data_IF_905387044866
#
_entry.id   IF_905387044866
#
_cell.length_a   1.000
_cell.length_b   1.000
_cell.length_c   1.000
_cell.angle_alpha   90.00
_cell.angle_beta   90.00
_cell.angle_gamma   90.00
#
_symmetry.space_group_name_H-M   'P 1'
#
loop_
_entity.id
_entity.type
_entity.pdbx_description
1 polymer ?
#
# COMPACT_ATOMS: atom_id res chain seq x y z
N UNK A 1 -18.51 -1.45 -25.13
CA UNK A 1 -18.52 -0.30 -24.26
C UNK A 1 -20.09 -0.14 -23.94
N UNK A 2 -20.89 0.14 -25.29
CA UNK A 2 -22.79 -0.27 -25.59
C UNK A 2 -23.08 -0.72 -24.73
N UNK A 3 -22.79 -1.72 -24.64
CA UNK A 3 -23.78 -3.10 -24.05
C UNK A 3 -23.42 -3.15 -22.36
N UNK A 4 -22.08 -2.92 -22.30
CA UNK A 4 -21.94 -2.26 -20.86
C UNK A 4 -23.12 -1.11 -20.50
N UNK A 5 -22.50 -0.18 -20.66
CA UNK A 5 -23.45 1.36 -20.50
C UNK A 5 -25.23 0.56 -20.53
N UNK A 6 -25.62 -0.57 -21.69
CA UNK A 6 -27.10 -0.73 -21.46
C UNK A 6 -27.75 -1.39 -19.97
N UNK A 7 -26.00 -1.89 -19.52
CA UNK A 7 -26.09 -3.15 -18.72
C UNK A 7 -26.36 -2.34 -17.15
N UNK A 8 -25.50 -1.17 -17.36
CA UNK A 8 -25.18 -0.36 -15.79
C UNK A 8 -26.92 0.54 -15.76
N UNK A 9 -27.40 1.03 -16.92
CA UNK A 9 -28.57 1.79 -17.04
C UNK A 9 -29.87 0.96 -16.50
N UNK A 10 -29.65 -0.13 -16.72
CA UNK A 10 -30.50 -1.49 -16.42
C UNK A 10 -30.65 -1.89 -14.94
N UNK A 11 -29.86 -1.61 -13.97
CA UNK A 11 -29.12 -2.08 -12.94
C UNK A 11 -29.81 -1.05 -12.13
N UNK A 12 -30.75 -1.37 -10.36
CA UNK A 12 -31.07 -0.68 -10.01
C UNK A 12 -30.17 -0.39 -8.87
N UNK A 13 -29.39 -1.18 -8.71
CA UNK A 13 -28.29 -0.74 -7.81
C UNK A 13 -27.17 -0.12 -7.86
N UNK A 14 -26.68 0.93 -6.88
CA UNK A 14 -26.06 2.18 -6.89
C UNK A 14 -24.36 1.16 -7.08
N UNK A 15 -23.23 1.39 -7.78
CA UNK A 15 -22.55 0.72 -7.79
C UNK A 15 -21.07 1.45 -7.86
N UNK A 16 -20.33 1.33 -7.51
CA UNK A 16 -18.88 1.79 -7.18
C UNK A 16 -17.92 0.97 -7.79
N UNK A 17 -17.15 1.57 -8.93
CA UNK A 17 -16.27 1.15 -9.86
C UNK A 17 -14.79 1.95 -9.16
N UNK A 18 -14.06 0.99 -8.91
CA UNK A 18 -13.04 1.56 -8.87
C UNK A 18 -11.73 1.07 -9.39
N UNK A 19 -10.64 1.89 -9.97
CA UNK A 19 -9.57 1.53 -10.78
C UNK A 19 -8.64 2.51 -9.80
N UNK A 20 -7.72 1.39 -9.88
CA UNK A 20 -6.22 2.13 -9.47
C UNK A 20 -5.11 1.43 -9.66
N UNK A 21 -3.94 2.92 -9.97
CA UNK A 21 -2.98 3.02 -10.72
C UNK A 21 -3.68 3.15 -12.35
N UNK A 22 -4.52 4.29 -12.83
CA UNK A 22 -4.63 4.26 -14.22
C UNK A 22 -3.60 4.27 -14.82
N UNK A 23 -2.31 5.00 -14.30
CA UNK A 23 -1.16 5.57 -14.72
C UNK A 23 -0.53 4.67 -15.72
N UNK A 24 -0.68 3.18 -15.62
CA UNK A 24 -0.12 2.19 -15.62
C UNK A 24 -1.01 1.24 -17.12
N UNK A 25 -2.11 2.23 -17.18
CA UNK A 25 -3.25 1.50 -18.28
C UNK A 25 -2.01 1.81 -20.03
N UNK A 26 -2.96 0.85 -20.63
CA UNK A 26 -2.47 1.05 -21.96
C UNK A 26 -3.55 2.27 -23.38
N UNK A 27 -2.99 2.39 -23.75
CA UNK A 27 -3.76 3.94 -24.65
C UNK A 27 -5.35 3.26 -25.37
N UNK A 28 -5.23 1.87 -25.25
CA UNK A 28 -6.40 1.76 -25.93
C UNK A 28 -7.60 1.52 -24.72
N UNK A 29 -6.98 0.77 -23.45
CA UNK A 29 -7.37 0.47 -22.13
C UNK A 29 -8.01 1.82 -21.74
N UNK A 30 -6.85 2.84 -21.46
CA UNK A 30 -7.80 3.76 -20.94
C UNK A 30 -8.67 4.69 -21.94
N UNK A 31 -8.63 4.87 -23.67
CA UNK A 31 -9.85 5.32 -24.20
C UNK A 31 -10.94 4.35 -23.66
N UNK A 32 -10.83 3.35 -23.70
CA UNK A 32 -12.42 2.28 -23.45
C UNK A 32 -12.99 2.45 -21.67
N UNK A 33 -12.05 3.07 -21.05
CA UNK A 33 -12.37 3.21 -19.64
C UNK A 33 -12.62 4.61 -19.42
N UNK A 34 -12.44 5.06 -20.33
CA UNK A 34 -12.78 6.75 -20.22
C UNK A 34 -14.58 6.91 -20.75
N UNK A 35 -14.56 5.86 -22.10
CA UNK A 35 -15.62 5.50 -22.45
C UNK A 35 -17.01 5.09 -21.11
N UNK A 36 -16.38 3.94 -20.49
CA UNK A 36 -17.29 3.39 -19.48
C UNK A 36 -17.05 4.67 -18.21
N UNK A 37 -16.19 5.62 -17.68
CA UNK A 37 -16.36 6.50 -16.46
C UNK A 37 -17.38 7.45 -17.05
N UNK A 38 -18.13 7.94 -18.62
CA UNK A 38 -18.30 8.73 -19.23
C UNK A 38 -19.69 8.65 -19.07
N UNK A 39 -19.54 7.18 -19.37
CA UNK A 39 -21.35 6.03 -19.28
C UNK A 39 -21.76 6.36 -18.04
N UNK A 40 -21.06 5.52 -16.74
CA UNK A 40 -20.89 5.55 -15.44
C UNK A 40 -21.82 6.77 -15.25
N UNK A 41 -21.56 8.26 -15.16
CA UNK A 41 -22.11 9.93 -15.46
C UNK A 41 -23.13 9.92 -15.51
N UNK A 42 -23.94 9.12 -16.21
CA UNK A 42 -25.66 8.66 -16.55
C UNK A 42 -26.01 8.14 -16.00
N UNK A 43 -25.67 7.08 -14.90
CA UNK A 43 -26.14 6.30 -14.01
C UNK A 43 -26.33 6.97 -12.58
N UNK A 44 -26.61 6.07 -11.35
CA UNK A 44 -26.76 6.13 -10.22
C UNK A 44 -25.28 5.28 -9.43
N UNK A 45 -24.68 5.17 -10.52
CA UNK A 45 -22.91 4.61 -10.10
C UNK A 45 -21.77 5.02 -10.06
N UNK A 46 -21.01 5.33 -9.16
CA UNK A 46 -19.44 6.41 -9.20
C UNK A 46 -18.39 5.53 -10.12
N UNK A 47 -17.42 5.99 -10.87
CA UNK A 47 -16.35 5.87 -11.20
C UNK A 47 -15.17 6.40 -10.31
N UNK A 48 -14.39 5.88 -9.58
CA UNK A 48 -13.63 6.97 -8.87
C UNK A 48 -11.96 6.14 -9.56
N UNK A 49 -10.61 6.69 -10.02
CA UNK A 49 -9.64 6.20 -10.53
C UNK A 49 -8.63 6.79 -9.65
N UNK A 50 -7.24 6.14 -8.94
CA UNK A 50 -6.51 6.99 -9.33
C UNK A 50 -5.20 6.82 -10.25
N UNK A 51 -4.36 7.83 -10.04
CA UNK A 51 -3.49 7.88 -10.78
C UNK A 51 -2.31 8.76 -10.41
N UNK A 52 -1.07 9.31 -11.04
CA UNK A 52 -0.30 9.79 -10.56
C UNK A 52 -0.18 10.98 -11.09
N UNK A 53 0.35 12.33 -10.53
CA UNK A 53 0.41 13.65 -11.40
C UNK A 53 0.53 14.00 -13.08
N UNK A 54 1.67 12.92 -13.10
CA UNK A 54 1.88 13.24 -14.48
C UNK A 54 1.14 12.49 -15.90
N UNK A 55 -0.06 11.35 -15.12
CA UNK A 55 -0.94 11.07 -16.20
C UNK A 55 -1.71 11.69 -16.75
N UNK A 56 -1.88 11.86 -17.75
CA UNK A 56 -2.54 12.78 -19.58
C UNK A 56 -3.27 12.03 -20.12
N UNK A 57 -4.25 11.00 -19.53
CA UNK A 57 -4.88 9.82 -20.31
C UNK A 57 -6.29 10.98 -20.68
N UNK A 58 -7.09 9.99 -21.81
CA UNK A 58 -8.57 10.08 -21.91
C UNK A 58 -9.42 9.79 -20.92
N UNK A 59 -9.06 9.33 -19.43
CA UNK A 59 -9.48 8.72 -18.31
C UNK A 59 -9.53 10.24 -17.47
N UNK A 60 -8.46 10.42 -17.41
CA UNK A 60 -8.28 12.11 -16.56
C UNK A 60 -9.23 12.95 -17.03
N UNK A 61 -9.30 13.22 -18.65
CA UNK A 61 -10.17 14.19 -19.33
C UNK A 61 -11.95 14.38 -18.59
N UNK A 62 -12.33 12.66 -18.85
CA UNK A 62 -13.79 12.66 -18.35
C UNK A 62 -13.86 13.05 -17.18
N UNK A 63 -13.08 12.97 -16.22
CA UNK A 63 -13.25 13.78 -14.76
C UNK A 63 -14.36 14.14 -14.33
N UNK A 64 -15.09 14.52 -13.57
CA UNK A 64 -16.69 15.87 -13.22
C UNK A 64 -15.21 16.39 -11.97
N UNK A 65 -14.61 15.57 -11.19
CA UNK A 65 -14.01 15.82 -9.78
C UNK A 65 -12.93 15.09 -9.89
N UNK A 66 -11.70 15.97 -9.90
CA UNK A 66 -10.48 15.74 -9.41
C UNK A 66 -9.77 16.23 -8.56
N UNK A 67 -9.36 15.44 -7.38
CA UNK A 67 -8.68 15.22 -6.27
C UNK A 67 -7.24 15.11 -6.41
N UNK A 68 -6.55 16.63 -6.10
CA UNK A 68 -4.96 16.04 -5.87
C UNK A 68 -4.87 16.00 -4.59
N UNK A 69 -3.90 15.07 -4.22
CA UNK A 69 -3.74 14.65 -2.53
C UNK A 69 -2.17 14.95 -2.83
N UNK A 70 -2.24 15.79 -2.00
CA UNK A 70 -0.60 16.48 -1.00
C UNK A 70 0.11 16.29 -0.48
N UNK A 71 1.19 15.94 -0.49
CA UNK A 71 2.08 15.82 1.23
C UNK A 71 1.06 16.45 2.11
N UNK A 72 1.37 15.63 3.07
CA UNK A 72 0.54 16.22 4.97
C UNK A 72 1.27 17.71 4.70
N UNK A 73 0.66 18.61 5.80
CA UNK A 73 1.37 19.52 6.24
C UNK A 73 2.08 19.07 7.59
N UNK A 74 3.58 19.77 8.09
CA UNK A 74 3.93 18.91 9.29
C UNK A 74 2.90 19.12 10.61
N UNK A 75 2.21 20.18 10.46
CA UNK A 75 1.47 19.77 12.26
C UNK A 75 0.20 18.88 11.74
N UNK A 76 -0.13 18.53 10.58
CA UNK A 76 -0.66 17.03 10.29
C UNK A 76 -0.40 16.00 9.96
N UNK A 77 1.05 15.88 9.82
CA UNK A 77 2.19 14.97 10.05
C UNK A 77 2.47 14.51 11.56
N UNK A 78 2.95 15.40 12.48
CA UNK A 78 2.52 15.45 13.72
C UNK A 78 1.79 14.92 14.66
N UNK A 79 0.70 15.45 14.20
CA UNK A 79 -0.49 14.71 14.84
C UNK A 79 -0.82 13.48 14.40
N UNK A 80 -0.48 12.59 13.00
CA UNK A 80 -0.64 11.34 12.45
C UNK A 80 0.49 10.96 13.26
N UNK A 81 1.67 10.70 13.52
CA UNK A 81 2.72 10.81 14.47
C UNK A 81 2.28 10.46 15.94
N UNK A 82 1.47 11.41 16.49
CA UNK A 82 1.20 11.45 17.53
C UNK A 82 0.12 9.87 17.73
N UNK A 83 -0.70 10.05 16.95
CA UNK A 83 -1.77 8.95 17.16
C UNK A 83 -1.58 7.57 16.75
N UNK A 84 -0.28 7.63 16.16
CA UNK A 84 0.68 6.11 16.16
C UNK A 84 0.93 5.71 16.97
N UNK A 85 1.90 6.29 17.62
CA UNK A 85 3.04 6.58 18.62
C UNK A 85 2.13 6.46 20.40
N UNK A 86 0.91 7.53 20.43
CA UNK A 86 0.26 7.65 21.93
C UNK A 86 1.10 8.77 22.39
N UNK A 87 0.88 9.06 23.84
CA UNK A 87 1.14 10.20 24.71
C UNK A 87 2.64 9.81 25.73
N UNK A 88 2.77 8.65 25.45
CA UNK A 88 4.14 8.28 26.40
C UNK A 88 4.93 9.74 26.54
N UNK A 89 5.74 10.06 27.10
CA UNK A 89 6.64 11.00 27.70
C UNK A 89 8.13 10.75 27.25
N UNK A 90 8.61 9.55 26.67
CA UNK A 90 9.76 9.07 26.40
C UNK A 90 9.77 9.13 24.77
N UNK A 91 8.20 9.49 24.27
CA UNK A 91 8.26 9.65 22.67
C UNK A 91 8.16 11.81 22.33
N UNK A 92 8.76 12.04 23.38
CA UNK A 92 8.33 13.80 22.73
C UNK A 92 9.56 14.13 22.18
N UNK A 93 10.85 13.41 21.86
CA UNK A 93 11.72 13.71 21.17
C UNK A 93 12.13 12.96 19.76
N UNK A 94 11.23 11.61 19.87
CA UNK A 94 11.44 10.85 18.82
C UNK A 94 9.85 11.17 18.16
N UNK A 95 8.99 11.95 18.14
CA UNK A 95 7.57 11.92 17.63
C UNK A 95 7.69 13.69 16.19
N UNK A 96 8.66 14.64 16.91
CA UNK A 96 9.11 15.55 15.20
C UNK A 96 10.06 15.37 15.19
N UNK A 97 11.29 14.01 14.85
CA UNK A 97 12.37 13.56 14.18
C UNK A 97 11.48 12.27 13.13
N UNK A 98 10.24 11.96 13.64
CA UNK A 98 9.55 10.88 12.31
C UNK A 98 8.81 12.18 11.41
N UNK A 99 8.46 12.93 11.69
CA UNK A 99 7.69 13.83 11.57
C UNK A 99 8.11 14.44 9.97
N UNK A 100 9.61 14.94 10.69
CA UNK A 100 10.33 15.75 9.51
C UNK A 100 11.03 15.03 8.38
N UNK A 101 11.51 13.62 9.24
CA UNK A 101 12.32 12.60 8.08
C UNK A 101 11.02 12.16 6.88
N UNK A 102 9.62 12.07 7.52
CA UNK A 102 8.86 11.57 6.68
C UNK A 102 7.76 12.29 5.07
N UNK A 103 8.29 13.83 5.39
CA UNK A 103 8.23 14.58 4.73
C UNK A 103 6.44 14.63 4.12
N UNK A 104 5.78 14.42 5.40
CA UNK A 104 4.25 14.54 5.19
C UNK A 104 3.68 13.13 4.06
N UNK A 105 4.67 12.29 4.06
CA UNK A 105 4.64 10.82 4.26
C UNK A 105 3.63 10.13 4.99
N UNK A 106 2.21 9.90 4.41
CA UNK A 106 1.88 9.08 5.70
C UNK A 106 1.97 7.25 5.70
N UNK A 107 2.28 6.67 4.61
CA UNK A 107 2.72 5.64 4.78
C UNK A 107 4.76 5.42 4.81
N UNK A 108 5.32 6.62 4.82
CA UNK A 108 6.21 6.68 5.06
C UNK A 108 6.90 6.55 6.88
N UNK A 109 5.57 7.77 7.71
CA UNK A 109 5.34 7.84 9.03
C UNK A 109 5.10 5.90 9.37
N UNK A 110 4.30 5.22 8.83
CA UNK A 110 3.73 4.20 9.59
C UNK A 110 4.57 3.34 9.20
N UNK A 111 5.74 2.67 7.86
CA UNK A 111 6.39 2.16 7.77
C UNK A 111 7.86 2.66 8.95
N UNK A 112 8.19 3.84 9.33
CA UNK A 112 9.36 4.49 10.52
C UNK A 112 8.54 3.77 11.68
N UNK A 113 7.32 4.28 12.54
CA UNK A 113 6.82 3.62 13.94
C UNK A 113 6.97 1.90 13.81
N UNK A 114 6.65 0.97 12.42
CA UNK A 114 6.60 0.11 12.39
C UNK A 114 7.87 -0.73 12.36
N UNK A 115 8.69 -0.29 11.82
CA UNK A 115 10.46 -0.20 11.77
C UNK A 115 11.38 -0.85 13.40
N UNK A 116 10.75 0.48 13.63
CA UNK A 116 11.24 0.90 15.33
C UNK A 116 10.60 -0.34 15.98
N UNK A 117 9.06 -0.53 16.05
CA UNK A 117 8.65 -1.91 16.42
C UNK A 117 9.04 -2.83 16.26
N UNK A 118 9.45 -3.24 15.33
CA UNK A 118 9.93 -4.45 14.82
C UNK A 118 12.05 -5.12 15.42
N UNK A 119 11.88 -3.92 15.41
CA UNK A 119 13.35 -3.29 16.03
C UNK A 119 13.43 -3.61 17.34
N UNK A 120 11.90 -3.30 18.10
CA UNK A 120 11.84 -3.71 19.74
C UNK A 120 12.42 -2.28 20.43
N UNK A 121 13.05 -0.86 19.42
CA UNK A 121 12.86 0.11 19.73
C UNK A 121 11.55 0.68 20.56
N UNK A 122 11.02 0.41 19.88
CA UNK A 122 9.10 0.84 20.93
C UNK A 122 8.51 -0.14 20.88
N UNK A 123 7.87 -0.15 22.63
CA UNK A 123 6.64 -1.52 22.90
C UNK A 123 5.64 -0.53 23.24
N UNK A 124 4.40 -2.01 23.17
CA UNK A 124 3.20 -1.38 22.90
C UNK A 124 2.70 -1.96 22.14
N UNK A 125 1.63 -1.26 21.69
CA UNK A 125 0.56 -1.45 20.67
C UNK A 125 0.16 -0.11 19.71
N UNK A 126 -0.33 -0.07 18.58
CA UNK A 126 -0.54 1.25 17.80
C UNK A 126 -1.15 1.90 18.95
N UNK A 127 -0.88 3.49 19.36
CA UNK A 127 -1.31 4.04 19.79
C UNK A 127 -1.07 4.31 21.44
N UNK A 128 -0.04 2.97 21.81
CA UNK A 128 0.34 3.03 23.54
C UNK A 128 1.34 2.46 23.02
N UNK A 129 2.36 3.60 22.18
CA UNK A 129 3.99 2.83 22.40
C UNK A 129 4.52 3.47 23.47
N UNK A 130 6.08 3.08 24.09
CA UNK A 130 6.88 4.01 24.75
C UNK A 130 8.48 3.17 24.60
N UNK A 131 9.16 3.70 24.17
CA UNK A 131 10.58 4.09 24.12
C UNK A 131 11.12 3.04 24.94
N UNK A 132 12.06 2.51 23.93
CA UNK A 132 13.23 1.27 25.10
C UNK A 132 14.41 2.11 25.02
N UNK A 133 14.94 2.91 25.80
CA UNK A 133 16.36 3.53 25.69
C UNK A 133 16.32 4.58 25.42
N UNK A 134 17.38 5.30 24.97
CA UNK A 134 17.48 6.35 24.24
C UNK A 134 17.32 6.89 22.80
N UNK A 135 16.57 7.85 23.01
CA UNK A 135 16.13 8.54 21.49
C UNK A 135 17.31 9.31 20.88
N UNK A 136 18.64 9.52 21.51
CA UNK A 136 19.80 10.04 20.52
C UNK A 136 20.26 9.12 20.00
N UNK A 137 20.75 7.57 19.96
CA UNK A 137 20.89 6.46 19.67
C UNK A 137 20.42 5.71 18.63
N UNK A 138 18.73 6.26 17.92
CA UNK A 138 17.97 5.56 17.31
C UNK A 138 18.12 6.43 15.48
N UNK A 139 18.81 5.27 15.03
CA UNK A 139 18.81 5.39 13.70
C UNK A 139 17.76 5.36 12.99
N UNK A 140 17.31 6.44 12.55
CA UNK A 140 15.98 6.29 11.40
C UNK A 140 16.47 6.32 10.28
N UNK A 141 16.17 5.60 9.12
CA UNK A 141 16.20 5.86 7.92
C UNK A 141 15.83 6.89 7.42
N UNK A 142 16.56 7.24 6.34
CA UNK A 142 15.94 8.73 5.80
C UNK A 142 15.10 8.60 4.04
N UNK A 143 15.06 6.97 3.82
CA UNK A 143 13.93 7.04 2.55
C UNK A 143 12.99 5.88 3.30
N UNK A 144 12.03 6.01 2.20
CA UNK A 144 10.92 4.55 2.67
C UNK A 144 11.39 3.34 1.89
N UNK A 145 12.44 3.64 1.27
CA UNK A 145 12.96 2.68 0.39
C UNK A 145 13.75 1.44 1.69
N UNK A 146 14.73 2.59 1.48
CA UNK A 146 15.80 1.93 3.29
C UNK A 146 14.82 1.39 4.99
N UNK A 147 13.79 1.66 4.57
CA UNK A 147 12.93 1.19 6.01
C UNK A 147 12.02 -0.48 5.36
N UNK A 148 12.24 -0.52 4.36
CA UNK A 148 11.21 -1.18 3.82
C UNK A 148 11.98 -2.53 3.43
N UNK A 149 13.44 -2.25 3.15
CA UNK A 149 14.12 -3.04 2.59
C UNK A 149 15.19 -3.46 4.22
N UNK A 150 15.11 -2.97 5.04
CA UNK A 150 15.59 -3.31 5.86
C UNK A 150 14.60 -4.08 6.50
N UNK A 151 13.30 -3.62 6.49
CA UNK A 151 12.70 -4.83 7.20
C UNK A 151 11.89 -6.52 6.03
N UNK A 152 12.29 -5.85 5.25
CA UNK A 152 12.62 -7.53 4.14
C UNK A 152 14.00 -8.34 4.76
N UNK A 153 14.88 -7.54 4.63
CA UNK A 153 15.93 -8.42 4.84
C UNK A 153 15.95 -8.83 6.63
N UNK A 154 15.25 -8.66 7.36
CA UNK A 154 14.48 -9.17 8.87
C UNK A 154 13.53 -10.28 8.58
N UNK A 155 13.08 -10.97 7.94
CA UNK A 155 12.12 -11.65 7.36
C UNK A 155 13.06 -12.65 7.58
N UNK A 156 12.52 -14.30 8.02
CA UNK A 156 12.95 -15.83 7.72
C UNK A 156 13.59 -16.05 6.36
N UNK A 157 15.09 -16.63 5.67
CA UNK A 157 15.00 -16.79 4.60
C UNK A 157 13.66 -17.34 3.49
N UNK A 158 13.25 -18.21 4.14
CA UNK A 158 12.27 -18.89 3.52
C UNK A 158 11.28 -17.86 3.22
N UNK A 159 10.76 -17.02 4.46
CA UNK A 159 9.70 -16.15 4.15
C UNK A 159 10.20 -14.93 3.04
N UNK A 160 11.42 -14.27 2.96
CA UNK A 160 11.73 -13.46 2.24
C UNK A 160 11.68 -14.05 0.94
N UNK A 161 12.09 -15.38 0.61
CA UNK A 161 12.19 -15.90 -0.73
C UNK A 161 10.85 -16.00 -0.85
N UNK A 162 9.56 -16.28 -0.50
CA UNK A 162 8.40 -16.37 -0.89
C UNK A 162 7.88 -14.73 -1.53
N UNK A 163 8.10 -13.76 -0.49
CA UNK A 163 7.61 -12.73 -0.76
C UNK A 163 8.64 -11.66 -2.29
N UNK A 164 10.10 -12.72 -2.32
CA UNK A 164 10.83 -12.22 -3.94
C UNK A 164 10.07 -12.60 -4.80
N UNK A 165 9.19 -14.34 -4.79
CA UNK A 165 8.82 -14.82 -5.94
C UNK A 165 6.91 -14.23 -6.01
N UNK A 166 6.23 -13.80 -5.06
CA UNK A 166 5.55 -12.98 -4.85
C UNK A 166 5.69 -11.64 -5.71
N UNK A 167 6.49 -11.43 -5.50
CA UNK A 167 7.36 -10.10 -6.41
C UNK A 167 7.21 -10.00 -7.78
N UNK A 168 7.98 -10.89 -8.37
CA UNK A 168 7.72 -11.15 -9.69
C UNK A 168 6.65 -11.43 -10.60
N UNK A 169 5.31 -12.32 -9.45
CA UNK A 169 4.10 -12.41 -9.84
C UNK A 169 3.53 -11.56 -10.64
N UNK A 170 3.53 -10.20 -9.37
CA UNK A 170 3.03 -8.94 -9.62
C UNK A 170 2.39 -8.65 -8.21
N UNK A 171 1.84 -7.53 -8.71
CA UNK A 171 1.10 -6.75 -7.62
C UNK A 171 -0.13 -7.48 -6.66
N UNK A 172 -0.60 -8.11 -7.27
CA UNK A 172 -2.03 -9.38 -7.07
C UNK A 172 -1.37 -10.98 -7.54
N UNK A 173 -1.37 -11.58 -6.29
CA UNK A 173 -1.34 -13.16 -6.92
C UNK A 173 -1.86 -13.89 -6.29
N UNK A 174 -1.87 -15.53 -6.62
CA UNK A 174 -2.46 -16.47 -5.99
C UNK A 174 -2.10 -17.40 -5.53
N UNK A 175 -2.81 -18.59 -4.58
CA UNK A 175 -1.30 -19.11 -4.18
C UNK A 175 -1.22 -20.43 -5.06
N UNK A 176 -2.38 -20.60 -5.99
CA UNK A 176 -1.51 -22.07 -6.94
C UNK A 176 -0.64 -21.67 -7.99
N UNK A 177 -0.47 -20.32 -8.44
CA UNK A 177 0.73 -19.76 -9.32
C UNK A 177 2.07 -19.56 -8.28
N UNK A 178 1.78 -19.19 -7.10
CA UNK A 178 2.87 -19.25 -6.19
C UNK A 178 3.11 -20.83 -5.46
N UNK A 179 2.65 -21.45 -5.65
CA UNK A 179 2.77 -22.88 -5.33
C UNK A 179 3.74 -23.79 -7.14
N UNK A 180 3.45 -23.14 -7.89
CA UNK A 180 4.62 -23.64 -9.15
C UNK A 180 5.63 -23.03 -8.88
N UNK A 181 6.31 -21.33 -8.22
CA UNK A 181 7.08 -21.22 -8.16
C UNK A 181 8.42 -21.60 -6.90
N UNK A 182 7.70 -21.96 -6.25
CA UNK A 182 7.92 -22.00 -4.29
C UNK A 182 7.40 -23.25 -3.89
N UNK A 183 8.03 -24.77 -4.33
CA UNK A 183 6.69 -25.46 -4.27
C UNK A 183 7.42 -26.11 -2.38
N UNK A 184 6.69 -25.48 -2.01
CA UNK A 184 7.52 -25.57 -0.28
C UNK A 184 6.00 -25.25 0.38
N UNK A 185 5.53 -25.96 1.68
CA UNK A 185 4.29 -25.67 2.28
C UNK A 185 4.60 -23.95 2.77
N UNK A 186 3.29 -23.36 1.88
CA UNK A 186 3.24 -22.05 1.74
C UNK A 186 2.66 -21.09 3.16
N UNK A 187 1.60 -22.44 3.76
CA UNK A 187 0.56 -21.07 4.39
C UNK A 187 1.43 -20.62 5.83
N UNK A 188 2.29 -21.15 6.28
CA UNK A 188 3.07 -20.57 7.08
C UNK A 188 3.50 -19.58 7.33
N UNK A 189 4.41 -19.49 5.82
CA UNK A 189 5.19 -18.06 5.06
C UNK A 189 3.99 -16.79 4.85
N UNK A 190 3.31 -17.04 4.49
CA UNK A 190 1.94 -16.26 3.71
C UNK A 190 1.21 -15.77 5.11
N UNK A 191 0.82 -16.45 6.64
CA UNK A 191 0.21 -16.50 7.59
C UNK A 191 1.74 -14.91 8.12
N UNK A 192 2.58 -15.23 8.04
CA UNK A 192 4.30 -14.75 8.64
C UNK A 192 3.97 -13.06 8.09
N UNK A 193 3.72 -13.53 6.25
CA UNK A 193 3.97 -12.02 5.60
C UNK A 193 2.76 -11.28 5.70
N UNK A 194 1.60 -11.30 6.07
CA UNK A 194 0.26 -11.49 6.53
C UNK A 194 0.24 -10.14 7.77
N UNK A 195 1.24 -11.24 9.08
CA UNK A 195 1.36 -10.83 10.35
C UNK A 195 2.36 -9.65 10.31
N UNK A 196 3.33 -9.01 9.44
CA UNK A 196 4.43 -8.16 9.09
C UNK A 196 4.14 -7.01 8.49
N UNK A 197 2.52 -7.42 7.65
CA UNK A 197 1.97 -6.36 6.84
C UNK A 197 2.67 -6.05 5.82
N UNK A 198 3.48 -6.97 4.93
CA UNK A 198 4.20 -6.51 4.07
C UNK A 198 3.22 -7.66 2.44
N UNK A 199 1.71 -8.15 2.97
CA UNK A 199 0.53 -8.30 2.00
C UNK A 199 -0.62 -8.49 2.78
N UNK A 200 -1.54 -8.36 2.05
CA UNK A 200 -2.86 -8.66 2.68
C UNK A 200 -3.62 -9.90 1.80
N UNK A 201 -4.48 -10.32 2.57
CA UNK A 201 -5.39 -11.57 2.28
C UNK A 201 -6.56 -11.01 1.31
N UNK A 202 -6.71 -11.02 0.57
CA UNK A 202 -8.06 -10.71 -0.57
C UNK A 202 -9.27 -11.35 -1.01
N UNK A 203 -8.17 -12.76 -1.09
CA UNK A 203 -9.77 -13.47 -1.40
C UNK A 203 -9.43 -14.69 -0.17
N UNK A 204 -10.35 -15.12 0.20
CA UNK A 204 -10.05 -16.78 0.81
C UNK A 204 -10.46 -18.21 0.20
N UNK A 205 -11.92 -18.17 -0.72
CA UNK A 205 -12.32 -19.07 -0.73
C UNK A 205 -13.15 -18.74 -2.37
N UNK A 206 -13.22 -19.66 -3.37
CA UNK A 206 -12.29 -20.69 -3.80
C UNK A 206 -10.82 -20.79 -3.82
N UNK A 207 -10.46 -19.69 -3.90
CA UNK A 207 -8.85 -19.79 -4.50
C UNK A 207 -8.67 -18.45 -3.04
N UNK A 208 -7.49 -18.76 -2.95
CA UNK A 208 -6.67 -17.94 -1.37
C UNK A 208 -5.74 -16.68 -2.70
N UNK A 209 -6.15 -15.35 -2.77
CA UNK A 209 -5.48 -14.20 -3.05
C UNK A 209 -5.42 -13.56 -2.47
N UNK A 210 -3.76 -13.06 -2.45
CA UNK A 210 -2.82 -11.76 -1.93
C UNK A 210 -2.83 -11.03 -2.37
N UNK A 211 -2.53 -9.37 -2.22
CA UNK A 211 -1.47 -8.30 -2.60
C UNK A 211 -1.14 -7.98 -1.85
N UNK A 212 0.00 -7.20 -2.37
CA UNK A 212 1.10 -6.31 -1.90
C UNK A 212 0.29 -5.05 -0.92
N UNK A 213 0.40 -5.48 0.37
CA UNK A 213 -0.14 -3.79 0.72
C UNK A 213 0.00 -2.75 0.50
N UNK A 214 1.41 -2.29 0.04
CA UNK A 214 1.98 -1.09 -0.97
C UNK A 214 2.43 -1.42 -2.03
N UNK A 215 2.05 -0.56 -3.41
CA UNK A 215 2.78 -1.10 -4.30
C UNK A 215 4.75 -1.04 -4.45
N UNK A 216 5.29 0.04 -3.17
CA UNK A 216 6.38 0.00 -3.12
C UNK A 216 7.39 -1.20 -2.61
N UNK A 217 6.15 -1.86 -1.73
CA UNK A 217 6.71 -3.17 -1.22
C UNK A 217 7.13 -4.27 -2.07
N UNK A 218 6.17 -4.37 -3.01
CA UNK A 218 6.26 -5.44 -4.31
C UNK A 218 7.63 -4.60 -5.36
N UNK A 219 8.14 -3.62 -5.42
CA UNK A 219 9.12 -2.85 -5.72
C UNK A 219 10.85 -3.17 -4.96
N UNK A 220 10.37 -2.95 -3.88
CA UNK A 220 11.67 -3.29 -3.04
C UNK A 220 11.90 -4.50 -2.95
N UNK A 221 11.27 -5.36 -2.38
CA UNK A 221 11.44 -6.72 -2.87
C UNK A 221 11.40 -7.32 -4.06
N UNK A 222 11.00 -6.81 -5.25
CA UNK A 222 11.53 -7.34 -6.51
C UNK A 222 13.36 -6.59 -6.73
N UNK A 223 13.27 -6.16 -6.55
CA UNK A 223 14.86 -5.03 -6.95
C UNK A 223 15.63 -5.77 -5.82
N UNK A 224 15.52 -6.35 -4.50
CA UNK A 224 16.66 -7.02 -3.66
C UNK A 224 17.03 -8.04 -4.33
N UNK A 225 16.55 -8.51 -5.12
CA UNK A 225 17.15 -9.75 -5.85
C UNK A 225 17.77 -9.30 -7.03
N UNK A 226 18.36 -8.38 -7.80
CA UNK A 226 19.43 -8.61 -8.73
C UNK A 226 20.45 -7.82 -8.30
#
# INVERSE_FOLDING_TARGET
VEIMTRILRQRPARTVFILEDAHWLDERSDALLAELAAAVNETSSMFVATHRPEFRGALQRTAAVSIELAPLDYSTTEDLVGNLLGQDTSLAALAPKIARIAGGNPFFVEEIIRDLADRQVLTGSRGDYWLVGDCADIGVPVTVQAVLAARIDRLPVETKSLLNAAAVIGNRFDVDTLNVLVPEPLSGHLAELVASEMIDQTEFAPRQRYCFRHPLVRTVAYESQL
#
